data_IF_188084977186
#
_entry.id   IF_188084977186
#
_cell.length_a   1.000
_cell.length_b   1.000
_cell.length_c   1.000
_cell.angle_alpha   90.00
_cell.angle_beta   90.00
_cell.angle_gamma   90.00
#
_symmetry.space_group_name_H-M   'P 1'
#
loop_
_entity.id
_entity.type
_entity.pdbx_description
1 polymer ?
#
# COMPACT_ATOMS: atom_id res chain seq x y z
N UNK A 1 -18.81 26.35 4.17
CA UNK A 1 -17.46 25.89 3.00
C UNK A 1 -17.31 26.76 1.92
N UNK A 2 -17.16 28.14 1.66
CA UNK A 2 -16.93 28.78 1.21
C UNK A 2 -14.88 29.35 1.11
N UNK A 3 -14.71 28.99 2.43
CA UNK A 3 -13.41 29.31 2.83
C UNK A 3 -12.47 27.60 2.49
N UNK A 4 -12.79 27.02 2.60
CA UNK A 4 -11.94 25.87 2.12
C UNK A 4 -12.09 25.90 0.46
N UNK A 5 -12.87 26.19 -0.03
CA UNK A 5 -12.90 26.70 -1.29
C UNK A 5 -11.91 27.15 -1.85
N UNK A 6 -12.22 28.67 -1.70
CA UNK A 6 -11.22 29.67 -1.93
C UNK A 6 -9.41 29.23 -1.51
N UNK A 7 -9.34 28.47 -0.17
CA UNK A 7 -8.19 28.30 0.00
C UNK A 7 -7.86 26.71 -0.94
N UNK A 8 -8.47 25.83 -1.19
CA UNK A 8 -8.12 25.06 -2.33
C UNK A 8 -7.73 25.58 -3.88
N UNK A 9 -8.54 26.41 -3.83
CA UNK A 9 -8.24 27.55 -5.50
C UNK A 9 -6.42 27.79 -5.01
N UNK A 10 -6.31 28.49 -4.32
CA UNK A 10 -4.63 29.14 -3.81
C UNK A 10 -3.48 27.67 -3.63
N UNK A 11 -3.86 26.50 -3.56
CA UNK A 11 -3.01 25.56 -3.54
C UNK A 11 -3.42 24.50 -4.82
N UNK A 12 -4.22 24.67 -5.53
CA UNK A 12 -4.16 24.52 -6.89
C UNK A 12 -2.78 24.80 -7.62
N UNK A 13 -1.74 23.50 -8.20
CA UNK A 13 -0.67 24.19 -8.59
C UNK A 13 0.24 23.75 -7.54
N UNK A 14 0.28 23.96 -6.71
CA UNK A 14 1.82 24.19 -5.71
C UNK A 14 2.39 23.10 -5.37
N UNK A 15 1.45 21.99 -5.73
CA UNK A 15 2.23 20.20 -5.26
C UNK A 15 2.66 20.33 -7.18
N UNK A 16 2.03 20.35 -8.12
CA UNK A 16 2.59 20.10 -9.68
C UNK A 16 3.53 20.90 -9.90
N UNK A 17 4.04 22.24 -9.26
CA UNK A 17 5.01 23.06 -9.49
C UNK A 17 6.31 22.60 -8.81
N UNK A 18 6.12 22.12 -7.27
CA UNK A 18 6.97 22.07 -6.44
C UNK A 18 7.81 20.31 -7.06
N UNK A 19 7.02 19.42 -7.01
CA UNK A 19 7.49 18.13 -7.50
C UNK A 19 7.29 18.00 -8.88
N UNK A 20 6.79 18.85 -10.01
CA UNK A 20 7.52 18.99 -11.47
C UNK A 20 8.61 19.54 -11.61
N UNK A 21 9.43 20.69 -10.77
CA UNK A 21 11.12 21.05 -10.76
C UNK A 21 11.69 20.22 -10.20
N UNK A 22 11.24 19.19 -8.75
CA UNK A 22 12.50 18.69 -8.68
C UNK A 22 12.39 17.58 -9.36
N UNK A 23 11.44 16.59 -9.86
CA UNK A 23 11.44 15.41 -10.96
C UNK A 23 12.32 16.13 -12.03
N UNK A 24 12.03 17.17 -12.76
CA UNK A 24 13.02 17.96 -13.93
C UNK A 24 14.53 18.16 -13.42
N UNK A 25 14.73 19.00 -12.33
CA UNK A 25 16.00 18.70 -11.86
C UNK A 25 16.70 17.99 -11.33
N UNK A 26 15.89 16.43 -11.12
CA UNK A 26 16.42 15.18 -10.74
C UNK A 26 17.32 14.99 -11.65
N UNK A 27 16.18 14.59 -12.87
CA UNK A 27 16.48 14.51 -14.54
C UNK A 27 17.87 14.95 -15.12
N UNK A 28 18.43 16.32 -15.12
CA UNK A 28 18.77 16.97 -15.35
C UNK A 28 20.39 16.84 -14.45
N UNK A 29 20.22 16.85 -13.60
CA UNK A 29 21.84 16.03 -12.37
C UNK A 29 21.83 14.77 -12.90
N UNK A 30 21.19 14.17 -13.31
CA UNK A 30 21.25 12.51 -13.52
C UNK A 30 21.91 12.53 -14.95
N UNK A 31 21.81 13.41 -15.81
CA UNK A 31 22.33 13.43 -17.59
C UNK A 31 23.42 14.06 -16.84
N UNK A 32 23.82 15.22 -16.03
CA UNK A 32 25.40 15.73 -16.11
C UNK A 32 26.16 14.78 -15.15
N UNK A 33 25.95 13.78 -14.35
CA UNK A 33 26.28 13.09 -13.70
C UNK A 33 27.05 12.19 -14.58
N UNK A 34 25.86 11.08 -15.08
CA UNK A 34 26.79 10.44 -16.52
C UNK A 34 27.22 10.73 -17.04
N UNK A 35 27.13 12.14 -17.95
CA UNK A 35 28.20 12.59 -18.67
C UNK A 35 29.54 12.81 -17.53
N UNK A 36 29.91 13.26 -16.87
CA UNK A 36 30.54 13.56 -15.79
C UNK A 36 31.17 12.25 -15.62
N UNK A 37 30.54 11.22 -15.31
CA UNK A 37 31.18 9.37 -14.87
C UNK A 37 31.99 8.84 -16.53
N UNK A 38 31.40 9.22 -17.75
CA UNK A 38 31.79 8.73 -18.96
C UNK A 38 33.19 9.22 -19.23
N UNK A 39 33.25 10.93 -18.91
CA UNK A 39 34.36 11.30 -18.96
C UNK A 39 35.53 10.55 -18.21
N UNK A 40 35.37 10.22 -17.02
CA UNK A 40 36.42 9.11 -15.67
C UNK A 40 36.62 8.23 -16.56
N UNK A 41 36.00 7.51 -17.30
CA UNK A 41 36.60 6.51 -18.01
C UNK A 41 37.61 6.55 -19.05
N UNK A 42 37.52 7.71 -19.54
CA UNK A 42 38.75 8.16 -20.74
C UNK A 42 39.86 8.83 -19.72
N UNK A 43 39.82 8.69 -18.37
CA UNK A 43 41.05 9.63 -17.89
C UNK A 43 40.61 9.98 -15.99
N UNK A 44 41.41 10.34 -15.68
CA UNK A 44 41.15 11.29 -14.13
C UNK A 44 40.49 12.56 -14.51
N UNK A 45 39.32 12.92 -14.13
CA UNK A 45 38.63 14.68 -13.83
C UNK A 45 39.86 15.40 -13.55
N UNK A 46 39.40 16.63 -14.22
CA UNK A 46 39.92 17.81 -13.49
C UNK A 46 39.22 17.79 -12.15
N UNK A 47 39.92 18.99 -11.44
CA UNK A 47 39.46 18.82 -9.91
C UNK A 47 38.04 19.77 -10.24
N UNK A 48 38.43 20.52 -10.68
CA UNK A 48 36.44 21.34 -11.11
C UNK A 48 35.29 20.45 -11.32
N UNK A 49 35.70 19.47 -11.90
CA UNK A 49 34.60 18.65 -12.68
C UNK A 49 34.27 17.85 -11.35
N UNK A 50 35.36 17.11 -10.54
CA UNK A 50 35.19 16.27 -9.52
C UNK A 50 34.79 17.15 -8.30
N UNK A 51 34.59 18.01 -8.24
CA UNK A 51 34.03 18.68 -7.28
C UNK A 51 32.48 18.85 -7.70
N UNK A 52 32.56 19.32 -8.89
CA UNK A 52 30.99 19.23 -9.45
C UNK A 52 29.90 17.96 -9.33
N UNK A 53 31.11 17.07 -9.49
CA UNK A 53 30.21 15.04 -9.58
C UNK A 53 30.03 15.33 -7.88
N UNK A 54 30.74 15.66 -7.00
CA UNK A 54 30.42 15.78 -5.65
C UNK A 54 29.08 16.64 -5.39
N UNK A 55 29.13 17.86 -5.42
CA UNK A 55 27.77 18.97 -5.43
C UNK A 55 26.50 18.05 -6.20
N UNK A 56 26.86 17.64 -7.09
CA UNK A 56 25.50 16.88 -7.68
C UNK A 56 24.74 15.90 -6.99
N UNK A 57 26.08 14.82 -6.37
CA UNK A 57 25.39 13.56 -5.78
C UNK A 57 25.29 13.84 -4.27
N UNK A 58 25.57 15.21 -3.71
CA UNK A 58 25.06 16.18 -2.69
C UNK A 58 23.27 16.49 -2.79
N UNK A 59 23.66 17.14 -4.26
CA UNK A 59 21.81 17.59 -4.82
C UNK A 59 21.03 16.78 -4.85
N UNK A 60 21.65 15.26 -5.79
CA UNK A 60 20.56 14.00 -5.89
C UNK A 60 20.35 13.53 -4.73
N UNK A 61 20.96 13.43 -3.14
CA UNK A 61 20.96 12.97 -2.16
C UNK A 61 19.49 13.89 -1.38
N UNK A 62 19.54 15.35 -1.51
CA UNK A 62 18.75 15.79 -1.10
C UNK A 62 17.57 15.56 -1.33
N UNK A 63 17.46 15.74 -2.71
CA UNK A 63 15.85 15.21 -3.87
C UNK A 63 15.85 14.06 -3.29
N UNK A 64 16.17 12.98 -3.19
CA UNK A 64 15.77 11.61 -2.84
C UNK A 64 15.15 11.45 -0.96
N UNK A 65 15.86 12.16 -0.35
CA UNK A 65 15.76 12.10 0.78
C UNK A 65 14.09 12.41 1.15
N UNK A 66 14.39 14.19 0.72
CA UNK A 66 12.62 14.46 0.74
C UNK A 66 11.46 13.99 -0.14
N UNK A 67 11.70 13.07 -0.67
CA UNK A 67 10.86 11.65 -1.74
C UNK A 67 10.43 10.91 -0.95
N UNK A 68 11.60 10.23 -0.10
CA UNK A 68 11.48 9.29 0.71
C UNK A 68 10.56 9.94 1.94
N UNK A 69 10.72 10.71 2.89
CA UNK A 69 9.63 11.78 3.70
C UNK A 69 8.51 11.91 2.82
N UNK A 70 8.22 12.45 2.05
CA UNK A 70 6.85 12.58 1.14
C UNK A 70 6.02 11.13 0.85
N UNK A 71 7.04 10.04 0.83
CA UNK A 71 6.45 8.66 0.71
C UNK A 71 5.77 8.43 1.81
N UNK A 72 6.95 8.17 2.81
CA UNK A 72 6.79 8.09 4.24
C UNK A 72 5.46 8.55 4.81
N UNK A 73 5.22 9.75 4.44
CA UNK A 73 4.02 10.76 4.94
C UNK A 73 2.63 10.27 4.04
N UNK A 74 2.74 9.34 2.64
CA UNK A 74 1.45 9.85 1.94
C UNK A 74 1.12 8.39 2.00
N UNK A 75 2.03 6.83 2.75
CA UNK A 75 1.99 5.45 2.62
C UNK A 75 1.19 5.29 3.74
N UNK A 76 0.47 6.13 4.82
CA UNK A 76 0.14 5.61 6.06
C UNK A 76 0.66 4.57 6.82
N UNK A 77 2.17 4.12 5.85
CA UNK A 77 2.58 2.65 6.63
C UNK A 77 3.13 3.16 7.94
N UNK A 78 2.40 2.95 9.14
CA UNK A 78 3.11 2.28 10.42
C UNK A 78 3.50 1.19 10.22
N UNK A 79 3.54 0.44 9.63
CA UNK A 79 4.06 -0.67 9.66
C UNK A 79 5.58 -1.18 8.98
N UNK A 80 5.89 -0.27 8.34
CA UNK A 80 7.57 -0.50 7.92
C UNK A 80 8.20 0.01 8.67
N UNK A 81 8.42 0.78 10.05
CA UNK A 81 9.13 1.55 10.90
C UNK A 81 9.28 0.28 11.95
N UNK A 82 8.13 -0.46 12.05
CA UNK A 82 8.67 -1.58 13.10
C UNK A 82 8.75 -2.96 12.82
N UNK A 83 8.33 -3.05 11.64
CA UNK A 83 7.95 -4.50 11.29
C UNK A 83 6.79 -5.39 11.64
N UNK A 84 7.52 -6.91 12.04
CA UNK A 84 6.49 -7.48 12.68
C UNK A 84 6.61 -7.23 14.51
N UNK A 85 6.89 -6.26 15.09
CA UNK A 85 7.34 -5.62 16.33
C UNK A 85 5.88 -5.54 16.50
N UNK A 86 5.17 -4.29 15.35
CA UNK A 86 3.60 -3.33 15.41
C UNK A 86 2.73 -4.39 15.40
N UNK A 87 2.49 -5.22 16.44
CA UNK A 87 1.44 -5.93 17.04
C UNK A 87 -0.07 -5.10 16.67
N UNK A 88 -0.18 -4.18 17.74
CA UNK A 88 -1.07 -3.16 17.53
C UNK A 88 -1.54 -2.74 16.46
N UNK A 89 -0.67 -2.58 15.20
CA UNK A 89 -1.53 -2.61 14.05
C UNK A 89 -1.46 -3.32 13.24
N UNK A 90 -0.81 -4.65 13.43
CA UNK A 90 -1.63 -5.68 13.08
C UNK A 90 -3.36 -6.34 13.56
N UNK A 91 -3.23 -6.07 15.23
CA UNK A 91 -4.28 -6.25 15.76
C UNK A 91 -5.39 -5.30 15.08
N UNK A 92 -5.36 -4.50 14.97
CA UNK A 92 -6.44 -2.83 14.35
C UNK A 92 -6.29 -3.68 13.27
N UNK A 93 -5.93 -3.92 12.00
CA UNK A 93 -6.56 -4.66 10.79
C UNK A 93 -7.13 -6.09 10.89
N UNK A 94 -6.44 -6.65 11.92
CA UNK A 94 -7.47 -7.99 11.90
C UNK A 94 -8.37 -7.65 12.32
N UNK A 95 -8.54 -6.76 13.64
CA UNK A 95 -9.95 -6.62 14.46
C UNK A 95 -11.00 -6.11 12.93
N UNK A 96 -10.48 -4.75 12.04
CA UNK A 96 -11.23 -4.14 11.33
C UNK A 96 -11.84 -5.30 10.19
N UNK A 97 -11.14 -5.63 10.06
CA UNK A 97 -11.64 -7.63 8.62
C UNK A 97 -12.73 -8.49 9.42
N UNK A 98 -11.97 -9.04 10.67
CA UNK A 98 -12.82 -9.45 11.52
C UNK A 98 -14.28 -8.69 11.65
N UNK A 99 -14.48 -7.23 12.27
CA UNK A 99 -15.36 -6.98 11.90
C UNK A 99 -16.44 -7.00 10.53
N UNK A 100 -15.32 -6.04 9.67
CA UNK A 100 -16.39 -6.02 8.36
C UNK A 100 -16.85 -7.69 7.43
N UNK A 101 -16.37 -8.92 7.93
CA UNK A 101 -16.31 -10.54 7.42
C UNK A 101 -17.41 -11.28 8.30
N UNK A 102 -17.55 -10.67 9.42
CA UNK A 102 -18.63 -10.83 10.65
C UNK A 102 -19.81 -11.13 9.72
N UNK A 103 -20.81 -12.15 9.56
CA UNK A 103 -22.23 -12.33 8.79
C UNK A 103 -22.65 -12.45 10.25
N UNK A 104 -23.44 -11.28 10.56
CA UNK A 104 -24.21 -11.26 11.37
C UNK A 104 -25.95 -11.99 11.47
N UNK A 105 -26.20 -11.76 10.32
CA UNK A 105 -27.26 -12.93 9.79
C UNK A 105 -27.25 -12.96 8.60
N UNK A 106 -28.28 -14.17 8.03
CA UNK A 106 -27.68 -14.88 6.62
C UNK A 106 -29.32 -14.58 6.11
N UNK A 107 -29.86 -14.42 4.86
CA UNK A 107 -31.56 -14.51 4.49
C UNK A 107 -31.34 -15.81 3.43
N UNK A 108 -32.25 -16.83 3.84
CA UNK A 108 -32.42 -18.04 3.19
C UNK A 108 -34.05 -18.02 2.52
N UNK A 109 -33.83 -18.03 1.28
CA UNK A 109 -35.37 -17.59 0.78
C UNK A 109 -35.62 -16.34 1.81
N UNK A 110 -36.92 -16.75 2.01
CA UNK A 110 -37.98 -15.95 2.87
C UNK A 110 -37.41 -15.66 4.45
N UNK A 111 -36.57 -16.42 4.86
CA UNK A 111 -36.06 -16.81 6.30
C UNK A 111 -34.68 -15.83 6.86
N UNK A 112 -35.09 -15.55 7.33
CA UNK A 112 -33.27 -14.52 8.09
C UNK A 112 -33.42 -15.44 8.96
N UNK A 113 -32.01 -15.61 9.11
CA UNK A 113 -31.04 -16.25 9.84
C UNK A 113 -30.12 -15.58 11.17
N UNK A 114 -30.66 -15.31 12.28
CA UNK A 114 -29.79 -14.44 12.87
C UNK A 114 -28.88 -15.34 14.06
N UNK A 115 -28.19 -15.31 14.44
CA UNK A 115 -27.15 -15.67 15.67
C UNK A 115 -26.25 -16.62 15.01
N UNK A 116 -25.10 -16.65 16.06
CA UNK A 116 -23.85 -17.72 15.60
C UNK A 116 -24.53 -19.09 15.24
N UNK A 117 -25.08 -19.55 16.50
CA UNK A 117 -25.12 -20.90 16.10
C UNK A 117 -26.61 -21.84 15.55
N UNK A 118 -26.88 -20.45 15.28
CA UNK A 118 -28.27 -20.84 13.84
C UNK A 118 -27.38 -20.76 12.24
N UNK A 119 -26.65 -19.62 12.31
CA UNK A 119 -25.83 -19.45 11.13
C UNK A 119 -24.75 -20.79 10.98
N UNK A 120 -24.50 -21.07 11.81
CA UNK A 120 -23.06 -22.39 11.99
C UNK A 120 -24.30 -23.77 11.82
N UNK A 121 -25.89 -23.91 12.09
CA UNK A 121 -26.20 -25.39 12.06
C UNK A 121 -26.95 -25.14 10.35
N UNK A 122 -27.18 -23.68 9.91
CA UNK A 122 -27.65 -24.09 8.94
C UNK A 122 -26.69 -23.85 7.64
N UNK A 123 -25.63 -23.48 7.71
CA UNK A 123 -24.36 -23.61 6.78
C UNK A 123 -24.04 -25.27 6.99
N UNK A 124 -24.13 -25.82 7.97
CA UNK A 124 -23.89 -27.21 8.23
C UNK A 124 -24.89 -27.83 7.12
N UNK A 125 -25.88 -27.48 7.59
CA UNK A 125 -27.16 -28.81 7.48
C UNK A 125 -27.21 -28.42 5.90
N UNK A 126 -27.10 -27.43 5.73
CA UNK A 126 -27.01 -26.92 3.36
C UNK A 126 -25.47 -27.15 2.88
N UNK A 127 -24.44 -27.79 3.54
CA UNK A 127 -23.51 -28.33 2.87
C UNK A 127 -23.52 -29.68 2.76
N UNK A 128 -23.82 -30.26 4.20
CA UNK A 128 -24.47 -31.73 3.96
C UNK A 128 -25.52 -31.98 3.27
N UNK A 129 -26.33 -31.08 2.79
CA UNK A 129 -27.42 -31.72 1.40
C UNK A 129 -26.89 -31.54 0.52
N UNK A 130 -26.06 -30.70 0.02
CA UNK A 130 -25.47 -30.36 -1.01
C UNK A 130 -24.40 -30.96 -1.61
N UNK A 131 -23.18 -31.67 -0.37
CA UNK A 131 -22.47 -32.99 -0.66
C UNK A 131 -22.57 -34.13 -0.07
N UNK A 132 -24.15 -34.40 0.63
CA UNK A 132 -24.16 -35.77 1.51
C UNK A 132 -24.23 -36.57 0.45
N UNK A 133 -24.34 -37.97 0.49
CA UNK A 133 -24.93 -39.16 -0.33
C UNK A 133 -26.02 -39.06 -1.26
N UNK A 134 -25.58 -39.41 -2.05
CA UNK A 134 -27.36 -39.27 -3.63
C UNK A 134 -28.11 -40.11 -2.76
N UNK A 135 -29.38 -39.88 -2.88
CA UNK A 135 -30.89 -40.39 -2.35
C UNK A 135 -30.38 -41.53 -3.37
N UNK A 136 -30.08 -42.88 -2.85
CA UNK A 136 -29.57 -43.94 -3.28
C UNK A 136 -28.91 -44.94 -2.79
N UNK A 137 -27.89 -43.86 -2.51
CA UNK A 137 -26.65 -44.52 -2.18
C UNK A 137 -26.28 -44.97 -0.89
N UNK A 138 -27.16 -46.11 -0.43
CA UNK A 138 -27.27 -46.97 1.04
C UNK A 138 -26.12 -47.73 0.96
N UNK A 139 -25.41 -47.34 1.01
CA UNK A 139 -23.76 -47.89 1.26
C UNK A 139 -23.34 -47.91 2.33
N UNK A 140 -24.06 -48.99 3.70
CA UNK A 140 -23.52 -48.91 4.63
C UNK A 140 -22.26 -49.97 4.53
N UNK A 141 -21.20 -49.10 4.99
CA UNK A 141 -19.89 -49.96 5.36
C UNK A 141 -19.69 -50.42 6.93
N UNK A 142 -20.18 -51.77 7.16
CA UNK A 142 -19.85 -52.21 8.32
C UNK A 142 -18.85 -51.83 9.16
N UNK A 143 -18.48 -52.23 10.55
CA UNK A 143 -17.36 -51.72 11.00
C UNK A 143 -16.32 -52.15 10.96
#
# INVERSE_FOLDING_TARGET
NIKLKRFKTYFKGWGSDKFGHNKRLKEELRLELAILEELEEDGPLIPELYSRKIDISFELHEILVNEEIYWLQQSHERWLLKGDLNTDYFHKIANGRKHKNTIHSLKAGEVEIEGTDNLIAHATDFYKELFGPARGNQFHLDP
#
